data_IF_265321599987
#
_entry.id   IF_265321599987
#
_cell.length_a   1.000
_cell.length_b   1.000
_cell.length_c   1.000
_cell.angle_alpha   90.00
_cell.angle_beta   90.00
_cell.angle_gamma   90.00
#
_symmetry.space_group_name_H-M   'P 1'
#
loop_
_entity.id
_entity.type
_entity.pdbx_description
1 polymer ?
#
# COMPACT_ATOMS: atom_id res chain seq x y z
N UNK A 1 5.37 13.85 -6.62
CA UNK A 1 5.99 13.57 -5.37
C UNK A 1 5.57 15.02 -4.26
N UNK A 2 3.84 14.67 -4.18
CA UNK A 2 3.73 15.97 -3.21
C UNK A 2 4.14 15.46 -1.78
N UNK A 3 5.54 16.11 -1.16
CA UNK A 3 5.76 16.07 0.51
C UNK A 3 4.72 16.52 1.06
N UNK A 4 3.76 16.49 1.97
CA UNK A 4 2.82 17.08 2.43
C UNK A 4 3.71 17.68 3.35
N UNK A 5 2.54 19.71 4.01
CA UNK A 5 3.79 20.17 5.01
C UNK A 5 3.81 19.38 6.56
N UNK A 6 5.06 18.81 6.67
CA UNK A 6 5.27 18.45 7.40
C UNK A 6 5.88 19.33 8.83
N UNK A 7 5.01 20.54 8.86
CA UNK A 7 5.32 21.50 10.09
C UNK A 7 4.14 21.33 11.00
N UNK A 8 3.04 19.88 10.66
CA UNK A 8 1.61 19.90 11.64
C UNK A 8 2.02 18.15 11.96
N UNK A 9 2.69 17.43 11.06
CA UNK A 9 2.67 15.63 11.61
C UNK A 9 4.25 15.81 12.44
N UNK A 10 4.09 14.85 13.81
CA UNK A 10 5.79 14.52 14.01
C UNK A 10 6.51 13.61 13.63
N UNK A 11 7.48 14.01 13.57
CA UNK A 11 8.04 12.85 12.68
C UNK A 11 8.97 11.64 13.61
N UNK A 12 8.63 10.50 12.98
CA UNK A 12 8.68 9.02 14.44
C UNK A 12 7.82 8.30 14.57
N UNK A 13 7.93 7.36 15.22
CA UNK A 13 6.64 6.45 15.67
C UNK A 13 5.93 7.67 16.69
N UNK A 14 4.35 7.88 16.59
CA UNK A 14 3.67 8.56 17.36
C UNK A 14 3.74 7.99 19.15
N UNK A 15 3.22 9.04 19.62
CA UNK A 15 3.25 8.98 21.02
C UNK A 15 1.89 9.20 21.62
N UNK A 16 0.64 8.99 21.37
CA UNK A 16 -0.22 9.11 21.21
C UNK A 16 -0.82 7.48 20.69
N UNK A 17 -2.56 7.22 20.91
CA UNK A 17 -3.38 6.09 20.05
C UNK A 17 -3.63 6.45 18.56
N UNK A 18 -4.15 5.30 18.06
CA UNK A 18 -4.56 5.65 17.08
C UNK A 18 -5.75 4.67 16.60
N UNK A 19 -6.80 5.50 15.92
CA UNK A 19 -8.29 4.40 15.30
C UNK A 19 -8.31 5.26 13.81
N UNK A 20 -8.97 4.18 13.33
CA UNK A 20 -9.55 4.39 12.05
C UNK A 20 -10.96 4.00 12.05
N UNK A 21 -11.99 4.61 11.70
CA UNK A 21 -13.07 5.08 11.83
C UNK A 21 -13.88 6.34 11.77
N UNK A 22 -15.37 6.20 11.98
CA UNK A 22 -15.92 7.47 12.18
C UNK A 22 -15.63 8.47 13.60
N UNK A 23 -16.57 9.84 13.39
CA UNK A 23 -16.60 10.22 15.12
C UNK A 23 -18.19 10.24 14.94
N UNK A 24 -18.90 10.32 15.96
CA UNK A 24 -20.23 10.65 16.45
C UNK A 24 -20.60 11.96 16.40
N UNK A 25 -21.71 12.33 16.08
CA UNK A 25 -22.22 14.04 16.56
C UNK A 25 -21.53 14.62 17.62
N UNK A 26 -21.19 13.69 18.46
CA UNK A 26 -20.33 14.51 19.50
C UNK A 26 -19.21 14.79 19.74
N UNK A 27 -18.61 14.11 18.08
CA UNK A 27 -17.29 13.45 17.83
C UNK A 27 -16.37 12.93 18.70
N UNK A 28 -17.10 11.72 19.27
CA UNK A 28 -16.48 10.85 19.66
C UNK A 28 -15.76 9.45 19.04
N UNK A 29 -14.53 9.23 19.09
CA UNK A 29 -14.35 7.94 18.55
C UNK A 29 -15.32 7.00 18.08
N UNK A 30 -15.52 6.85 16.95
CA UNK A 30 -16.26 5.55 16.61
C UNK A 30 -15.46 4.42 15.97
N UNK A 31 -14.32 3.55 16.30
CA UNK A 31 -13.09 3.19 16.10
C UNK A 31 -13.63 1.86 15.57
N UNK A 32 -13.56 1.79 13.88
CA UNK A 32 -13.80 0.56 13.05
C UNK A 32 -12.15 -0.59 13.39
N UNK A 33 -11.12 0.14 13.38
CA UNK A 33 -9.80 -0.10 13.95
C UNK A 33 -8.99 0.70 14.80
N UNK A 34 -8.39 -0.18 15.54
CA UNK A 34 -7.41 0.52 16.60
C UNK A 34 -5.94 0.07 16.45
N UNK A 35 -4.90 0.94 16.13
CA UNK A 35 -3.61 0.42 16.17
C UNK A 35 -2.86 -0.01 17.45
N UNK A 36 -1.26 -0.65 17.24
CA UNK A 36 -0.66 -1.30 18.70
C UNK A 36 -0.83 0.20 19.76
N UNK A 37 -0.58 0.17 20.81
CA UNK A 37 -0.02 0.96 21.82
C UNK A 37 0.48 1.61 21.59
N UNK A 38 1.09 2.89 21.86
CA UNK A 38 2.22 4.00 21.89
C UNK A 38 3.78 3.20 22.29
N UNK A 39 3.60 2.60 23.47
CA UNK A 39 4.48 1.99 24.55
C UNK A 39 4.98 0.53 23.30
N UNK A 40 4.13 0.29 22.74
CA UNK A 40 4.58 -1.30 22.35
C UNK A 40 4.97 -1.41 20.95
N UNK A 41 4.75 0.05 20.24
CA UNK A 41 5.16 0.39 18.97
C UNK A 41 6.58 -0.07 18.33
N UNK A 42 7.55 0.43 19.43
CA UNK A 42 8.89 0.15 19.03
C UNK A 42 9.52 -1.28 18.77
N UNK A 43 9.11 -2.19 20.20
CA UNK A 43 8.94 -3.48 19.90
C UNK A 43 9.01 -3.76 19.10
N UNK A 44 7.00 -3.77 18.93
CA UNK A 44 6.98 -4.51 17.35
C UNK A 44 7.77 -4.52 15.70
N UNK A 45 7.48 -2.40 16.04
CA UNK A 45 8.89 -2.41 14.61
C UNK A 45 10.06 -3.60 14.73
N UNK A 46 10.73 -3.46 15.82
CA UNK A 46 12.06 -3.90 15.60
C UNK A 46 11.33 -5.51 15.56
N UNK A 47 10.46 -6.29 16.28
CA UNK A 47 10.56 -7.42 16.01
C UNK A 47 10.11 -7.30 14.26
N UNK A 48 9.32 -6.77 13.38
CA UNK A 48 8.46 -7.08 11.98
C UNK A 48 10.17 -6.56 11.65
N UNK A 49 11.12 -5.64 11.82
CA UNK A 49 12.43 -5.72 10.97
C UNK A 49 13.27 -7.00 11.29
N UNK A 50 12.94 -7.71 12.25
CA UNK A 50 14.03 -9.17 12.51
C UNK A 50 13.57 -9.81 11.53
N UNK A 51 11.94 -10.39 11.54
CA UNK A 51 11.63 -10.80 10.50
C UNK A 51 11.71 -10.47 8.92
N UNK A 52 11.81 -9.18 8.89
CA UNK A 52 12.30 -9.03 7.18
C UNK A 52 13.75 -9.58 6.97
N UNK A 53 14.18 -9.33 7.90
CA UNK A 53 15.86 -9.42 8.04
C UNK A 53 16.08 -11.33 7.47
N UNK A 54 15.39 -12.13 8.92
CA UNK A 54 14.86 -13.58 8.26
C UNK A 54 14.37 -14.27 6.93
N UNK A 55 13.76 -13.59 6.52
CA UNK A 55 12.97 -14.06 5.46
C UNK A 55 13.98 -13.70 4.26
N UNK A 56 14.70 -13.12 4.37
CA UNK A 56 15.68 -12.45 3.63
C UNK A 56 17.03 -13.22 3.21
N UNK A 57 17.07 -13.98 4.49
CA UNK A 57 18.46 -14.94 4.90
C UNK A 57 17.96 -16.37 4.90
N UNK A 58 17.14 -16.86 4.46
CA UNK A 58 17.21 -18.45 4.46
C UNK A 58 18.10 -18.96 4.41
N UNK A 59 18.65 -19.83 4.07
CA UNK A 59 20.01 -20.76 3.98
C UNK A 59 18.82 -22.14 2.93
N UNK A 60 17.39 -22.38 3.99
CA UNK A 60 17.07 -23.92 3.20
C UNK A 60 15.96 -23.32 2.65
N UNK A 61 15.21 -22.58 2.18
CA UNK A 61 13.91 -22.34 1.16
C UNK A 61 13.88 -20.87 0.67
N UNK A 62 13.96 -20.10 -0.02
CA UNK A 62 13.87 -19.00 -0.27
C UNK A 62 12.20 -18.51 -0.07
N UNK A 63 11.87 -17.56 0.91
CA UNK A 63 10.78 -17.56 1.14
C UNK A 63 10.42 -16.31 -0.23
N UNK A 64 9.35 -16.80 -0.75
CA UNK A 64 8.58 -16.12 -1.97
C UNK A 64 8.24 -14.52 -1.76
N UNK A 65 9.25 -13.71 -2.76
CA UNK A 65 8.88 -12.41 -2.76
C UNK A 65 7.73 -11.40 -2.02
N UNK A 66 6.89 -12.04 -3.29
CA UNK A 66 5.65 -11.80 -3.34
C UNK A 66 4.89 -11.72 -1.61
N UNK A 67 4.94 -13.26 -1.03
CA UNK A 67 4.88 -13.40 0.63
C UNK A 67 5.30 -12.87 1.50
N UNK A 68 7.02 -12.28 1.02
CA UNK A 68 7.83 -11.33 2.23
C UNK A 68 7.15 -10.06 2.05
N UNK A 69 6.73 -9.05 0.90
CA UNK A 69 6.09 -8.08 0.76
C UNK A 69 4.80 -7.90 1.48
N UNK A 70 3.78 -9.20 1.53
CA UNK A 70 2.18 -9.62 2.03
C UNK A 70 2.60 -9.29 3.89
N UNK A 71 3.64 -10.00 4.09
CA UNK A 71 4.02 -10.07 5.40
C UNK A 71 4.40 -8.56 6.51
N UNK A 72 5.18 -8.06 5.41
CA UNK A 72 6.15 -6.54 5.85
C UNK A 72 5.40 -5.65 5.82
N UNK A 73 4.97 -5.66 4.76
CA UNK A 73 3.61 -4.41 4.22
C UNK A 73 2.35 -4.56 5.06
N UNK A 74 2.06 -5.49 5.05
CA UNK A 74 0.25 -5.39 6.16
C UNK A 74 0.64 -5.09 7.50
N UNK A 75 1.71 -6.12 8.02
CA UNK A 75 2.26 -6.07 9.34
C UNK A 75 2.45 -4.98 10.29
N UNK A 76 3.05 -3.95 8.94
CA UNK A 76 3.51 -2.40 9.52
C UNK A 76 2.13 -1.69 9.77
N UNK A 77 1.18 -2.35 8.48
CA UNK A 77 -0.17 -1.16 8.34
C UNK A 77 -1.09 -1.87 9.69
N UNK A 78 -1.08 -2.52 10.28
CA UNK A 78 -1.88 -3.00 11.26
C UNK A 78 -1.29 -2.46 12.63
N UNK A 79 0.00 -2.43 12.61
CA UNK A 79 0.60 -2.47 13.47
C UNK A 79 0.49 -0.50 13.74
N UNK A 80 0.46 0.27 12.74
CA UNK A 80 -0.44 1.67 12.68
C UNK A 80 0.71 2.70 13.22
N UNK A 81 2.27 2.57 13.00
CA UNK A 81 3.20 3.02 13.57
C UNK A 81 3.36 4.57 13.87
N UNK A 82 2.71 5.13 12.39
CA UNK A 82 3.05 6.72 12.73
C UNK A 82 2.32 7.53 13.00
N UNK A 83 1.87 8.80 13.56
CA UNK A 83 0.59 9.92 13.26
C UNK A 83 0.05 9.34 11.81
N UNK A 84 1.16 9.94 10.70
CA UNK A 84 0.09 9.96 8.84
C UNK A 84 1.23 9.30 8.50
N UNK A 85 0.86 8.77 7.17
CA UNK A 85 1.79 8.48 6.00
C UNK A 85 1.73 6.70 6.78
N UNK A 86 0.94 6.27 7.12
CA UNK A 86 1.18 4.40 6.98
C UNK A 86 0.44 4.33 5.68
N UNK A 87 -0.50 4.36 5.30
CA UNK A 87 -1.18 3.89 3.44
C UNK A 87 0.17 4.58 2.81
N UNK A 88 0.59 5.41 2.83
CA UNK A 88 2.10 5.38 2.00
C UNK A 88 3.28 4.80 2.49
N UNK A 89 3.57 4.33 3.09
CA UNK A 89 4.39 3.49 3.80
C UNK A 89 4.89 2.03 3.23
N UNK A 90 3.38 1.75 3.85
CA UNK A 90 2.71 0.44 3.20
C UNK A 90 2.52 0.30 1.89
N UNK A 91 2.44 0.47 0.85
CA UNK A 91 2.59 0.88 -0.36
C UNK A 91 3.94 0.56 -1.13
N UNK A 92 4.90 1.78 -0.22
CA UNK A 92 6.46 1.70 -0.58
C UNK A 92 7.18 0.30 -0.08
N UNK A 93 6.89 -0.12 1.17
CA UNK A 93 7.47 -1.40 1.74
C UNK A 93 6.93 -2.81 0.55
N UNK A 94 5.86 -2.25 0.03
CA UNK A 94 5.55 -3.42 -0.99
C UNK A 94 6.06 -3.33 -2.15
N UNK A 95 6.52 -2.47 -2.56
CA UNK A 95 7.81 -1.91 -3.93
C UNK A 95 8.94 -2.08 -3.63
N UNK A 96 9.33 -1.38 -2.03
CA UNK A 96 10.64 -1.73 -1.63
C UNK A 96 11.22 -3.46 -1.64
N UNK A 97 10.05 -4.29 -0.99
CA UNK A 97 10.59 -5.76 -1.60
C UNK A 97 10.85 -6.53 -2.79
N UNK A 98 9.78 -5.98 -3.28
CA UNK A 98 9.93 -6.61 -4.77
C UNK A 98 10.73 -6.25 -5.49
N UNK A 99 11.70 -4.71 -5.08
CA UNK A 99 12.57 -4.30 -6.14
C UNK A 99 13.87 -5.36 -5.32
N UNK A 100 14.03 -4.78 -4.22
CA UNK A 100 15.31 -5.55 -3.25
C UNK A 100 15.64 -6.90 -3.80
N UNK A 101 13.99 -7.98 -3.75
CA UNK A 101 14.09 -8.98 -4.12
C UNK A 101 14.37 -9.36 -6.06
N UNK A 102 14.57 -8.40 -5.83
CA UNK A 102 14.82 -8.53 -7.56
C UNK A 102 13.05 -9.05 -8.72
N UNK A 103 12.38 -9.41 -8.30
CA UNK A 103 10.86 -9.88 -8.92
C UNK A 103 10.68 -8.65 -9.84
N UNK A 104 11.17 -7.61 -9.84
CA UNK A 104 10.64 -6.79 -11.32
C UNK A 104 12.43 -6.52 -12.04
N UNK A 105 11.91 -6.38 -13.28
CA UNK A 105 13.71 -5.83 -14.00
C UNK A 105 13.88 -4.21 -13.22
N UNK A 106 15.18 -4.01 -13.25
CA UNK A 106 15.63 -2.79 -12.63
C UNK A 106 15.46 -1.42 -13.16
N UNK A 107 14.81 -0.80 -13.03
CA UNK A 107 14.55 0.32 -12.87
C UNK A 107 12.82 0.77 -13.78
N UNK A 108 12.16 -0.56 -13.51
CA UNK A 108 10.61 -0.62 -13.82
C UNK A 108 10.09 -0.28 -12.81
N UNK A 109 9.10 0.72 -12.47
CA UNK A 109 8.21 0.47 -11.26
C UNK A 109 7.13 -0.43 -12.04
N UNK A 110 7.02 -1.61 -11.08
CA UNK A 110 5.97 -2.43 -10.83
C UNK A 110 4.23 -2.05 -10.79
N UNK A 111 3.34 -1.39 -10.80
CA UNK A 111 2.53 -1.22 -11.02
C UNK A 111 1.43 -1.57 -10.02
N UNK A 112 1.58 -2.61 -9.03
CA UNK A 112 1.14 -3.03 -8.02
C UNK A 112 -0.13 -2.61 -7.20
N UNK A 113 0.57 -1.37 -7.09
CA UNK A 113 -0.18 -0.17 -6.31
C UNK A 113 -1.36 0.25 -7.00
N UNK A 114 -1.72 0.11 -8.47
CA UNK A 114 -2.17 1.00 -9.41
C UNK A 114 -3.38 0.30 -9.36
N UNK A 115 -3.59 -1.31 -9.31
CA UNK A 115 -4.35 -2.59 -8.94
C UNK A 115 -4.56 -2.68 -7.44
N UNK A 116 -3.79 -2.25 -6.59
CA UNK A 116 -4.66 -2.42 -5.32
C UNK A 116 -5.77 -1.17 -5.40
N UNK A 117 -5.00 0.44 -5.89
CA UNK A 117 -6.25 1.02 -5.80
C UNK A 117 -7.37 1.42 -6.77
N UNK A 118 -7.31 0.47 -7.82
CA UNK A 118 -8.80 -0.40 -8.58
C UNK A 118 -9.55 -0.85 -8.10
N UNK A 119 -8.33 -2.17 -7.28
CA UNK A 119 -9.30 -2.83 -6.18
C UNK A 119 -9.77 -1.92 -4.60
N UNK A 120 -9.75 -1.18 -4.74
CA UNK A 120 -9.91 -0.50 -3.41
C UNK A 120 -10.75 -1.09 -2.15
N UNK A 121 -12.11 -1.54 -3.04
CA UNK A 121 -13.12 -1.96 -2.07
C UNK A 121 -12.90 -3.59 -1.17
N UNK A 122 -12.01 -4.41 -2.59
CA UNK A 122 -11.73 -5.76 -2.05
C UNK A 122 -10.37 -5.33 -0.72
N UNK A 123 -9.69 -4.30 -1.37
CA UNK A 123 -8.13 -4.07 -0.43
C UNK A 123 -8.37 -3.65 0.80
N UNK A 124 -9.96 -3.03 0.82
CA UNK A 124 -10.61 -2.85 2.52
C UNK A 124 -11.59 -4.01 3.21
N UNK A 125 -11.87 -4.88 2.02
CA UNK A 125 -12.57 -6.01 2.97
C UNK A 125 -11.22 -6.93 3.33
N UNK A 126 -10.35 -6.79 2.60
CA UNK A 126 -9.14 -7.94 3.12
C UNK A 126 -8.40 -7.33 4.77
N UNK A 127 -8.22 -5.88 5.11
CA UNK A 127 -8.05 -5.26 6.08
C UNK A 127 -8.86 -5.61 7.04
N UNK A 128 -10.19 -5.29 6.70
CA UNK A 128 -11.44 -5.19 8.27
C UNK A 128 -11.60 -6.93 8.15
N UNK A 129 -11.36 -7.66 6.99
CA UNK A 129 -11.37 -9.40 7.66
C UNK A 129 -10.28 -9.75 8.69
N UNK A 130 -9.07 -9.02 8.68
CA UNK A 130 -8.24 -9.34 9.75
C UNK A 130 -8.36 -8.43 10.79
N UNK A 131 -8.89 -7.41 10.80
CA UNK A 131 -8.82 -6.37 11.87
C UNK A 131 -9.84 -6.49 12.92
N UNK A 132 -11.39 -6.30 11.98
CA UNK A 132 -12.89 -6.41 13.39
C UNK A 132 -13.08 -7.37 14.37
N UNK A 133 -12.27 -8.48 13.91
CA UNK A 133 -12.70 -9.67 15.15
C UNK A 133 -12.16 -9.41 16.10
N UNK A 134 -10.24 -8.57 15.98
CA UNK A 134 -9.49 -8.29 16.73
C UNK A 134 -10.45 -7.06 17.80
N UNK A 135 -11.16 -6.05 17.34
CA UNK A 135 -11.70 -5.31 18.44
C UNK A 135 -12.32 -6.10 19.94
N UNK A 136 -12.84 -6.94 19.77
CA UNK A 136 -14.08 -7.20 20.63
C UNK A 136 -12.97 -7.87 22.06
N UNK A 137 -11.31 -8.16 21.14
CA UNK A 137 -10.50 -8.03 22.45
C UNK A 137 -9.58 -7.03 22.76
N UNK A 138 -9.36 -5.31 22.46
CA UNK A 138 -9.14 -4.67 22.70
C UNK A 138 -10.45 -3.80 23.39
N UNK A 139 -9.84 -3.62 24.73
CA UNK A 139 -10.27 -2.93 25.80
C UNK A 139 -9.68 -1.48 25.54
N UNK A 140 -10.80 -0.88 25.08
CA UNK A 140 -10.49 0.94 25.36
C UNK A 140 -12.08 1.62 25.28
N UNK A 141 -11.11 3.01 25.58
CA UNK A 141 -12.39 4.33 26.13
C UNK A 141 -11.55 5.51 25.31
N UNK A 142 -12.59 6.01 24.67
CA UNK A 142 -12.31 7.84 24.39
C UNK A 142 -11.66 8.79 25.66
N UNK A 143 -10.42 9.57 24.90
CA UNK A 143 -9.17 10.53 25.39
C UNK A 143 -9.90 12.01 25.60
N UNK A 144 -10.28 12.20 26.87
CA UNK A 144 -10.34 13.75 26.66
C UNK A 144 -10.11 14.74 24.77
N UNK A 145 -9.19 14.71 24.79
CA UNK A 145 -9.13 14.77 23.04
C UNK A 145 -9.27 14.85 22.09
N UNK A 146 -10.23 13.47 22.46
CA UNK A 146 -11.15 12.74 21.34
C UNK A 146 -10.45 11.66 20.42
N UNK A 147 -9.58 11.47 21.20
CA UNK A 147 -8.40 9.94 20.78
C UNK A 147 -8.81 8.74 21.38
N UNK A 148 -8.52 7.52 21.43
CA UNK A 148 -8.76 6.03 21.69
C UNK A 148 -7.84 6.11 22.70
N UNK A 149 -7.71 5.19 23.91
CA UNK A 149 -6.79 4.82 24.86
C UNK A 149 -6.80 3.65 25.09
N UNK A 150 -6.18 2.44 24.87
CA UNK A 150 -6.31 0.77 25.11
C UNK A 150 -6.07 0.57 26.19
N UNK A 151 -6.40 -0.11 27.42
CA UNK A 151 -6.49 -0.49 28.22
C UNK A 151 -5.89 -2.10 29.30
N UNK A 152 -5.54 -2.67 27.51
CA UNK A 152 -5.47 -3.97 28.20
C UNK A 152 -3.94 -4.11 26.92
N UNK A 153 -3.22 -5.28 27.67
CA UNK A 153 -1.84 -5.97 26.83
C UNK A 153 -2.32 -6.51 25.66
N UNK A 154 -2.81 -5.58 23.84
CA UNK A 154 -2.62 -6.22 22.62
C UNK A 154 -1.27 -6.13 21.89
N UNK A 155 0.01 -6.56 22.81
CA UNK A 155 0.77 -6.77 21.64
C UNK A 155 0.65 -8.16 20.98
N UNK A 156 0.46 -8.93 21.35
CA UNK A 156 0.33 -10.21 20.30
C UNK A 156 -1.10 -10.52 19.14
N UNK A 157 -1.70 -9.56 18.95
CA UNK A 157 -2.48 -9.13 18.53
C UNK A 157 -2.05 -8.67 16.87
N UNK A 158 -1.02 -7.98 17.30
CA UNK A 158 -0.23 -7.34 15.78
C UNK A 158 1.02 -8.11 16.01
N UNK A 159 1.83 -9.08 16.59
CA UNK A 159 2.67 -9.91 16.41
C UNK A 159 2.66 -11.26 15.81
N UNK A 160 1.29 -11.84 16.25
CA UNK A 160 0.77 -12.88 15.38
C UNK A 160 -0.51 -12.76 15.18
N UNK A 161 -0.31 -12.46 13.48
CA UNK A 161 -1.82 -12.34 12.51
C UNK A 161 -1.48 -13.57 11.70
N UNK A 162 -2.59 -13.44 10.93
CA UNK A 162 -2.42 -14.81 9.98
C UNK A 162 -2.37 -13.57 8.67
N UNK A 163 -1.80 -13.81 7.78
CA UNK A 163 -1.95 -13.16 6.49
C UNK A 163 -1.80 -13.60 5.14
N UNK A 164 -2.78 -15.03 5.53
CA UNK A 164 -3.00 -15.54 4.54
C UNK A 164 -3.67 -14.50 3.02
N UNK A 165 -5.20 -13.99 3.29
CA UNK A 165 -6.09 -13.11 3.11
C UNK A 165 -5.37 -11.71 2.05
N UNK A 166 -4.39 -11.28 2.76
CA UNK A 166 -3.50 -10.14 2.42
C UNK A 166 -2.33 -10.79 1.32
N UNK A 167 -1.55 -11.87 1.68
CA UNK A 167 -1.06 -12.71 0.64
C UNK A 167 -1.56 -12.91 -0.75
N UNK A 168 -2.96 -13.43 -0.49
CA UNK A 168 -3.63 -13.76 -2.03
C UNK A 168 -4.30 -12.74 -2.32
N UNK A 169 -4.45 -11.51 -1.48
CA UNK A 169 -4.67 -10.29 -2.65
C UNK A 169 -4.06 -9.65 -3.20
N UNK A 170 -2.66 -9.62 -2.73
CA UNK A 170 -1.37 -8.89 -3.06
C UNK A 170 -0.98 -9.92 -4.71
N UNK A 171 -1.07 -11.55 -4.76
CA UNK A 171 -0.58 -12.25 -5.67
C UNK A 171 -1.96 -11.59 -6.69
N UNK A 172 -2.94 -11.97 -6.28
CA UNK A 172 -4.15 -11.29 -7.84
C UNK A 172 -3.71 -9.85 -8.29
N UNK A 173 -3.04 -8.96 -7.49
CA UNK A 173 -2.86 -7.66 -7.77
C UNK A 173 -1.63 -7.96 -8.85
N UNK A 174 -0.16 -8.78 -8.38
CA UNK A 174 0.96 -9.37 -9.32
C UNK A 174 0.42 -10.18 -10.14
N UNK A 175 -0.83 -10.71 -10.23
CA UNK A 175 -1.24 -11.46 -11.14
C UNK A 175 -1.97 -10.91 -12.71
N UNK A 176 -2.99 -9.90 -12.15
CA UNK A 176 -3.41 -8.93 -12.87
C UNK A 176 -2.87 -8.27 -13.96
N UNK A 177 -1.41 -7.68 -12.66
CA UNK A 177 -0.25 -6.77 -13.23
C UNK A 177 0.39 -7.28 -14.34
N UNK A 178 0.86 -8.70 -14.12
CA UNK A 178 1.63 -9.24 -15.40
C UNK A 178 1.06 -9.43 -16.58
N UNK A 179 -0.64 -10.25 -16.58
CA UNK A 179 -1.47 -10.93 -17.41
C UNK A 179 -2.22 -9.53 -18.14
N UNK A 180 -2.56 -8.42 -17.45
CA UNK A 180 -3.25 -7.83 -18.39
C UNK A 180 -2.53 -6.26 -18.40
N UNK A 181 -2.33 -5.44 -17.06
CA UNK A 181 -1.89 -4.26 -17.21
C UNK A 181 -0.31 -3.88 -18.20
N UNK A 182 0.85 -4.63 -17.62
CA UNK A 182 1.67 -4.56 -18.49
C UNK A 182 1.79 -5.15 -20.08
N UNK A 183 1.11 -6.31 -20.37
CA UNK A 183 0.71 -6.37 -21.82
C UNK A 183 -0.29 -5.40 -23.02
N UNK A 184 -1.07 -4.48 -21.54
CA UNK A 184 -2.09 -3.58 -22.47
C UNK A 184 -1.06 -2.03 -22.71
N UNK A 185 -0.06 -1.82 -21.76
CA UNK A 185 0.79 -0.52 -21.58
C UNK A 185 1.77 -0.96 -22.57
N UNK A 186 2.31 -1.85 -22.71
CA UNK A 186 3.13 -2.46 -23.97
C UNK A 186 2.40 -2.28 -25.16
N UNK A 187 1.04 -2.74 -25.36
CA UNK A 187 0.39 -2.90 -26.79
C UNK A 187 0.26 -1.18 -26.94
N UNK A 188 -0.11 -0.51 -25.60
CA UNK A 188 -0.25 0.96 -26.40
C UNK A 188 0.66 1.77 -26.46
N UNK A 189 2.00 1.40 -25.97
CA UNK A 189 3.20 1.98 -26.55
C UNK A 189 3.38 1.80 -27.87
N UNK A 190 3.46 0.45 -28.38
CA UNK A 190 3.56 -0.01 -29.22
C UNK A 190 3.01 0.89 -30.58
N UNK A 191 1.78 0.98 -30.16
CA UNK A 191 0.52 1.57 -31.31
C UNK A 191 1.24 2.94 -31.41
N UNK A 192 1.24 3.63 -30.12
CA UNK A 192 1.39 5.78 -30.06
C UNK A 192 2.70 5.62 -30.77
N UNK A 193 3.81 4.88 -31.05
CA UNK A 193 4.90 5.10 -31.81
C UNK A 193 4.61 4.64 -33.12
N UNK A 194 3.73 4.02 -33.56
CA UNK A 194 3.62 3.43 -34.65
C UNK A 194 3.19 4.60 -35.26
N UNK A 195 1.95 5.48 -34.14
CA UNK A 195 0.88 6.50 -34.56
C UNK A 195 1.79 7.83 -34.78
N UNK A 196 2.83 8.11 -34.46
CA UNK A 196 4.08 9.16 -33.80
C UNK A 196 4.42 8.76 -35.37
N UNK A 197 5.22 8.10 -35.63
CA UNK A 197 5.71 7.54 -36.94
C UNK A 197 5.28 7.86 -38.08
N UNK A 198 4.14 7.30 -38.64
CA UNK A 198 2.81 7.43 -39.48
C UNK A 198 2.53 9.23 -40.01
N UNK A 199 2.21 9.83 -38.43
CA UNK A 199 1.98 11.55 -38.94
C UNK A 199 2.97 11.90 -39.07
N UNK A 200 4.27 11.75 -38.65
CA UNK A 200 5.82 12.29 -39.01
C UNK A 200 6.45 12.15 -40.17
N UNK A 201 6.00 10.88 -41.07
CA UNK A 201 6.12 10.80 -42.62
C UNK A 201 5.15 11.16 -43.10
N UNK A 202 4.32 11.62 -42.63
CA UNK A 202 3.16 12.00 -43.72
C UNK A 202 3.06 13.52 -43.66
N UNK A 203 3.58 14.04 -42.74
CA UNK A 203 3.19 15.79 -42.27
C UNK A 203 4.71 15.90 -41.21
N UNK A 204 5.26 16.98 -42.00
CA UNK A 204 6.59 16.97 -40.94
C UNK A 204 5.87 18.34 -39.78
N UNK A 205 5.82 18.14 -38.40
CA UNK A 205 5.15 18.58 -37.45
C UNK A 205 6.16 18.75 -36.22
N UNK A 206 6.31 19.86 -35.15
CA UNK A 206 7.13 19.59 -34.22
C UNK A 206 6.18 18.40 -33.30
N UNK A 207 6.96 17.09 -32.25
CA UNK A 207 6.73 15.95 -31.40
C UNK A 207 5.18 16.05 -30.85
N UNK A 208 4.97 17.59 -30.11
CA UNK A 208 4.58 18.10 -29.14
C UNK A 208 3.01 18.43 -30.02
N UNK A 209 2.77 18.54 -31.11
CA UNK A 209 1.72 18.57 -31.68
C UNK A 209 1.40 17.44 -32.39
N UNK A 210 2.08 16.62 -32.80
CA UNK A 210 1.71 15.03 -32.89
C UNK A 210 1.22 14.09 -31.92
N UNK A 211 1.30 14.25 -30.59
CA UNK A 211 1.10 14.04 -29.55
C UNK A 211 -0.07 14.39 -29.34
N UNK A 212 -0.27 15.80 -29.76
CA UNK A 212 -1.94 16.45 -29.07
C UNK A 212 -2.54 15.56 -29.91
N UNK A 213 -2.14 15.26 -31.17
CA UNK A 213 -3.58 14.91 -32.34
C UNK A 213 -3.80 13.68 -31.87
N UNK A 214 -2.70 12.86 -31.34
CA UNK A 214 -2.64 11.37 -31.05
C UNK A 214 -3.59 11.64 -29.63
N UNK A 215 -3.59 12.17 -28.42
CA UNK A 215 -4.25 12.38 -27.56
C UNK A 215 -5.95 12.60 -27.89
N UNK A 216 -6.06 13.80 -28.38
CA UNK A 216 -7.43 14.29 -29.24
C UNK A 216 -8.55 13.20 -29.89
N UNK A 217 -7.65 12.45 -30.50
CA UNK A 217 -8.41 10.92 -31.13
C UNK A 217 -8.61 10.11 -30.74
N UNK A 218 -7.49 9.77 -29.66
CA UNK A 218 -7.93 8.79 -28.32
C UNK A 218 -9.00 9.44 -27.71
N UNK A 219 -9.14 10.36 -27.01
CA UNK A 219 -10.07 11.01 -26.28
C UNK A 219 -11.31 11.33 -26.45
N UNK A 220 -11.73 10.88 -28.04
CA UNK A 220 -12.70 11.20 -28.80
C UNK A 220 -13.18 9.60 -29.67
N UNK A 221 -12.78 8.54 -29.27
CA UNK A 221 -12.98 7.47 -29.95
C UNK A 221 -12.88 7.26 -31.42
N UNK A 222 -11.29 8.21 -31.89
CA UNK A 222 -11.13 8.21 -33.32
C UNK A 222 -12.54 9.22 -34.24
N UNK A 223 -12.63 9.84 -33.95
CA UNK A 223 -14.02 10.88 -33.81
C UNK A 223 -12.86 11.95 -33.89
#
# INVERSE_FOLDING_TARGET
>A
ILIGDDRLTPIGYRDDGVFLGERDHSNDPLPEFIGARPEDVPDLMTALNNCNNRLRLTDTEEVDPVLQAAIIAFGFVYIHPLADGNGRLHRCLIHHVLAERKYTPPGMVFPVSSVMLDRIDDYRAVLQGHSAPLMEHIAWRATPTGNVEVLNDTADLYRFYDCTAEAEFLYDCVRKTIEEDLPREIAYLKRHDAAMRSIMNRIEMPDALARQVILFVTQNEGR
#
